data_IF_732211724266
#
_entry.id   IF_732211724266
#
_cell.length_a   1.000
_cell.length_b   1.000
_cell.length_c   1.000
_cell.angle_alpha   90.00
_cell.angle_beta   90.00
_cell.angle_gamma   90.00
#
_symmetry.space_group_name_H-M   'P 1'
#
loop_
_entity.id
_entity.type
_entity.pdbx_description
1 polymer ?
#
# COMPACT_ATOMS: atom_id res chain seq x y z
N UNK A 1 -11.49 -34.73 -10.57
CA UNK A 1 -12.18 -34.24 -11.57
C UNK A 1 -12.50 -32.65 -11.21
N UNK A 2 -11.62 -32.27 -10.52
CA UNK A 2 -11.23 -30.60 -10.27
C UNK A 2 -10.23 -29.72 -11.25
N UNK A 3 -9.82 -29.69 -11.81
CA UNK A 3 -8.38 -29.47 -12.46
C UNK A 3 -9.20 -28.94 -13.59
N UNK A 4 -10.22 -28.26 -14.08
CA UNK A 4 -10.54 -27.99 -15.35
C UNK A 4 -11.35 -26.50 -15.21
N UNK A 5 -11.87 -26.10 -13.83
CA UNK A 5 -12.44 -24.74 -14.13
C UNK A 5 -11.98 -23.51 -13.70
N UNK A 6 -10.82 -23.74 -13.25
CA UNK A 6 -9.58 -22.59 -13.24
C UNK A 6 -9.31 -21.81 -14.58
N UNK A 7 -9.36 -22.30 -15.57
CA UNK A 7 -9.09 -21.82 -17.08
C UNK A 7 -9.99 -20.85 -17.48
N UNK A 8 -11.56 -20.86 -17.03
CA UNK A 8 -12.20 -20.15 -18.02
C UNK A 8 -12.95 -18.85 -17.26
N UNK A 9 -12.12 -18.41 -16.55
CA UNK A 9 -12.87 -16.74 -15.70
C UNK A 9 -11.26 -15.91 -16.61
N UNK A 10 -10.67 -16.30 -17.69
CA UNK A 10 -9.68 -15.07 -18.65
C UNK A 10 -10.19 -14.79 -19.88
N UNK A 11 -11.39 -14.81 -20.34
CA UNK A 11 -11.65 -14.89 -21.88
C UNK A 11 -12.92 -14.02 -21.31
N UNK A 12 -13.13 -12.51 -21.81
CA UNK A 12 -13.74 -11.48 -22.25
C UNK A 12 -14.04 -10.61 -21.74
N UNK A 13 -12.82 -9.38 -21.39
CA UNK A 13 -13.72 -8.20 -21.15
C UNK A 13 -12.50 -7.42 -21.62
N UNK A 14 -12.78 -7.17 -23.36
CA UNK A 14 -12.62 -6.43 -24.21
C UNK A 14 -13.81 -4.96 -24.17
N UNK A 15 -13.55 -4.76 -23.17
CA UNK A 15 -14.01 -3.27 -22.82
C UNK A 15 -13.48 -2.00 -23.51
N UNK A 16 -13.91 -1.58 -24.63
CA UNK A 16 -13.54 -0.06 -25.20
C UNK A 16 -13.29 0.73 -23.87
N UNK A 17 -11.35 0.65 -23.59
CA UNK A 17 -11.37 1.80 -22.58
C UNK A 17 -10.38 2.58 -23.64
N UNK A 18 -11.22 3.73 -23.25
CA UNK A 18 -11.59 5.14 -23.41
C UNK A 18 -9.89 5.01 -22.46
N UNK A 19 -8.74 5.19 -22.68
CA UNK A 19 -7.30 5.71 -21.81
C UNK A 19 -7.58 6.76 -20.90
N UNK A 20 -7.84 6.27 -19.88
CA UNK A 20 -8.01 7.30 -18.76
C UNK A 20 -7.26 7.14 -17.69
N UNK A 21 -5.94 6.95 -18.25
CA UNK A 21 -4.74 6.99 -17.23
C UNK A 21 -4.32 5.61 -16.57
N UNK A 22 -3.17 5.34 -16.52
CA UNK A 22 -2.64 4.17 -16.21
C UNK A 22 -2.77 3.70 -14.28
N UNK A 23 -3.01 3.13 -13.84
CA UNK A 23 -3.52 2.54 -12.40
C UNK A 23 -2.04 2.84 -11.51
N UNK A 24 -2.83 3.60 -10.47
CA UNK A 24 -1.82 3.96 -9.64
C UNK A 24 -2.40 3.28 -8.52
N UNK A 25 -1.16 2.86 -7.50
CA UNK A 25 -1.02 1.80 -6.59
C UNK A 25 -0.31 2.34 -5.30
N UNK A 26 -0.38 1.79 -4.07
CA UNK A 26 0.01 2.11 -2.96
C UNK A 26 1.16 0.46 -2.96
N UNK A 27 1.23 0.00 -3.57
CA UNK A 27 2.34 -1.30 -3.70
C UNK A 27 3.41 -0.60 -4.89
N UNK A 28 4.61 -1.05 -4.98
CA UNK A 28 5.00 -1.77 -3.96
C UNK A 28 5.87 -1.27 -2.90
N UNK A 29 6.08 0.19 -2.79
CA UNK A 29 6.71 0.79 -1.62
C UNK A 29 5.71 0.85 -0.26
N UNK A 30 5.96 1.13 1.23
CA UNK A 30 4.99 1.26 1.81
C UNK A 30 4.72 2.68 1.80
N UNK A 31 5.33 3.74 0.84
CA UNK A 31 4.56 5.11 0.82
C UNK A 31 3.38 4.94 0.02
N UNK A 32 1.95 5.09 0.67
CA UNK A 32 0.91 5.59 0.04
C UNK A 32 0.94 6.94 -1.02
N UNK A 33 0.14 6.60 -2.06
CA UNK A 33 0.01 7.22 -2.70
C UNK A 33 -1.31 8.05 -3.00
N UNK A 34 -1.18 9.36 -3.17
CA UNK A 34 -1.93 10.36 -3.06
C UNK A 34 -3.43 10.19 -3.97
N UNK A 35 -2.93 9.48 -5.00
CA UNK A 35 -4.31 9.12 -5.81
C UNK A 35 -5.37 8.78 -5.70
N UNK A 36 -6.61 9.32 -6.29
CA UNK A 36 -8.09 8.32 -5.99
C UNK A 36 -8.11 7.36 -6.90
N UNK A 37 -8.67 6.38 -6.72
CA UNK A 37 -9.51 5.26 -7.89
C UNK A 37 -10.72 5.92 -7.95
N UNK A 38 -10.55 5.76 -9.70
CA UNK A 38 -11.76 6.59 -10.32
C UNK A 38 -13.23 5.96 -9.86
N UNK A 39 -14.29 6.91 -9.98
CA UNK A 39 -15.20 6.58 -9.46
C UNK A 39 -16.09 5.64 -10.40
N UNK A 40 -16.56 4.73 -9.48
CA UNK A 40 -17.42 3.08 -10.23
C UNK A 40 -15.96 1.91 -10.14
N UNK A 41 -14.55 2.29 -10.44
CA UNK A 41 -13.71 1.40 -10.29
C UNK A 41 -13.76 0.71 -8.87
N UNK A 42 -13.18 -0.41 -8.91
CA UNK A 42 -12.55 -1.38 -8.17
C UNK A 42 -11.04 -1.91 -8.10
N UNK A 43 -10.05 -1.82 -7.43
CA UNK A 43 -8.54 -1.73 -7.44
C UNK A 43 -8.59 -2.78 -6.55
N UNK A 44 -7.61 -3.70 -6.61
CA UNK A 44 -6.87 -4.83 -6.14
C UNK A 44 -5.40 -4.72 -6.17
N UNK A 45 -5.29 -4.35 -5.16
CA UNK A 45 -3.39 -4.68 -4.82
C UNK A 45 -3.17 -6.00 -3.86
N UNK A 46 -2.88 -7.14 -4.74
CA UNK A 46 -2.36 -8.30 -4.12
C UNK A 46 -1.04 -8.61 -3.62
N UNK A 47 -0.46 -9.09 -2.37
CA UNK A 47 1.22 -9.86 -2.97
C UNK A 47 0.84 -10.63 -1.33
N UNK A 48 2.23 -11.33 -1.92
CA UNK A 48 2.94 -12.16 -0.95
C UNK A 48 4.34 -11.19 -0.41
N UNK A 49 4.60 -11.48 0.91
CA UNK A 49 5.66 -10.90 1.65
C UNK A 49 6.39 -12.17 2.59
N UNK A 50 7.46 -12.40 2.43
CA UNK A 50 8.46 -13.37 3.39
C UNK A 50 9.15 -12.16 3.75
N UNK A 51 9.23 -12.28 5.05
CA UNK A 51 10.23 -11.84 6.02
C UNK A 51 11.01 -12.87 6.85
N UNK A 52 11.86 -12.87 7.52
CA UNK A 52 13.13 -13.66 8.36
C UNK A 52 12.02 -14.04 9.41
N UNK A 53 11.14 -13.81 10.09
CA UNK A 53 9.81 -14.50 10.82
C UNK A 53 8.55 -14.99 10.38
N UNK A 54 8.44 -14.19 9.15
CA UNK A 54 6.95 -14.78 8.38
C UNK A 54 6.62 -14.96 7.14
N UNK A 55 5.84 -15.32 7.17
CA UNK A 55 4.95 -14.94 5.62
C UNK A 55 3.73 -14.47 5.80
N UNK A 56 3.40 -13.49 4.83
CA UNK A 56 2.32 -13.18 4.97
C UNK A 56 1.76 -13.31 3.42
N UNK A 57 0.74 -13.74 3.24
CA UNK A 57 -0.01 -14.31 2.38
C UNK A 57 -1.21 -14.09 2.96
N UNK A 58 -2.42 -13.82 1.64
CA UNK A 58 -2.65 -12.48 0.76
C UNK A 58 -2.28 -11.80 1.46
N UNK A 59 -0.84 -10.47 1.45
CA UNK A 59 -1.48 -9.07 1.57
C UNK A 59 -2.43 -8.46 0.61
N UNK A 60 -3.64 -7.57 1.21
CA UNK A 60 -4.55 -7.42 0.09
C UNK A 60 -5.23 -5.67 0.35
N UNK A 61 -5.03 -5.28 -0.02
CA UNK A 61 -6.08 -3.95 -0.27
C UNK A 61 -7.10 -3.88 -1.23
N UNK A 62 -7.88 -3.61 -1.40
CA UNK A 62 -9.04 -3.58 -1.99
C UNK A 62 -9.43 -1.79 -1.68
N UNK A 63 -9.26 -1.48 -3.39
CA UNK A 63 -10.30 0.68 -2.93
C UNK A 63 -11.57 0.23 -4.38
N UNK A 64 -12.30 1.23 -3.18
CA UNK A 64 -13.44 1.24 -4.45
C UNK A 64 -13.28 2.56 -4.45
N UNK A 65 -13.51 3.73 -5.68
CA UNK A 65 -13.96 5.23 -6.09
C UNK A 65 -15.19 5.67 -5.75
N UNK A 66 -15.33 5.80 -4.85
CA UNK A 66 -16.90 6.55 -4.93
C UNK A 66 -16.78 7.53 -5.32
N UNK A 67 -15.84 8.73 -5.19
CA UNK A 67 -15.97 10.14 -5.83
C UNK A 67 -14.80 10.51 -6.91
N UNK A 68 -14.96 11.36 -7.11
CA UNK A 68 -13.59 12.16 -7.34
C UNK A 68 -12.18 12.93 -6.56
N UNK A 69 -13.41 12.64 -4.97
CA UNK A 69 -12.36 13.33 -3.83
C UNK A 69 -12.07 11.72 -2.65
N UNK A 70 -13.52 10.80 -2.62
CA UNK A 70 -13.26 9.87 -1.63
C UNK A 70 -13.26 8.50 -2.27
N UNK A 71 -12.47 7.69 -1.59
CA UNK A 71 -11.50 6.14 -1.88
C UNK A 71 -12.11 5.62 -0.96
N UNK A 72 -12.86 4.39 -0.35
CA UNK A 72 -13.25 3.17 0.11
C UNK A 72 -12.05 2.69 0.13
N UNK A 73 -11.32 2.02 1.39
CA UNK A 73 -10.66 1.09 1.62
C UNK A 73 -10.61 -0.18 2.35
N UNK A 74 -10.23 -1.27 1.85
CA UNK A 74 -10.26 -2.66 3.06
C UNK A 74 -9.07 -3.04 2.77
N UNK A 75 -8.33 -3.30 4.12
CA UNK A 75 -7.15 -3.94 4.14
C UNK A 75 -7.08 -5.00 4.60
N UNK A 76 -6.64 -6.50 4.18
CA UNK A 76 -6.46 -7.88 4.78
C UNK A 76 -5.24 -8.52 4.49
N UNK A 77 -4.60 -8.61 5.85
CA UNK A 77 -3.41 -9.63 5.76
C UNK A 77 -3.28 -11.13 6.47
N UNK A 78 -3.22 -12.11 5.95
CA UNK A 78 -3.07 -12.83 6.59
C UNK A 78 -1.62 -13.49 6.85
N UNK A 79 -1.01 -13.72 7.93
CA UNK A 79 0.47 -14.03 8.30
C UNK A 79 0.26 -15.57 8.76
N UNK A 80 1.73 -15.96 8.89
CA UNK A 80 2.06 -17.83 9.13
C UNK A 80 3.56 -17.22 9.67
N UNK A 81 3.80 -17.49 10.98
CA UNK A 81 5.06 -17.95 11.39
C UNK A 81 5.45 -19.34 10.79
N UNK A 82 6.74 -19.68 10.90
CA UNK A 82 7.26 -20.98 11.00
C UNK A 82 6.65 -22.16 11.96
N UNK A 83 5.44 -22.92 12.20
CA UNK A 83 5.30 -24.43 12.45
C UNK A 83 4.32 -23.23 13.18
N UNK A 84 3.47 -22.74 12.77
CA UNK A 84 2.21 -21.99 13.66
C UNK A 84 1.19 -21.95 12.42
N UNK A 85 -0.36 -21.88 12.67
CA UNK A 85 -1.28 -21.59 12.13
C UNK A 85 -1.01 -19.99 11.35
N UNK A 86 -1.95 -20.14 10.05
CA UNK A 86 -1.98 -19.12 9.79
C UNK A 86 -3.22 -18.24 9.99
N UNK A 87 -2.80 -16.78 10.60
CA UNK A 87 -3.99 -16.07 11.25
C UNK A 87 -3.86 -14.59 10.74
N UNK A 88 -5.19 -13.78 11.10
CA UNK A 88 -5.51 -12.56 10.55
C UNK A 88 -4.33 -11.51 11.11
N UNK A 89 -3.57 -10.92 10.48
CA UNK A 89 -2.54 -10.46 11.30
C UNK A 89 -2.90 -8.50 10.70
N UNK A 90 -3.30 -8.65 10.09
CA UNK A 90 -3.74 -7.09 10.03
C UNK A 90 -6.13 -7.34 9.07
N UNK A 91 -7.05 -6.21 9.52
CA UNK A 91 -7.91 -6.40 9.03
C UNK A 91 -8.49 -5.04 9.39
N UNK A 92 -8.78 -4.20 8.27
CA UNK A 92 -8.98 -2.61 8.69
C UNK A 92 -10.00 -2.00 7.39
N UNK A 93 -10.69 -1.34 7.50
CA UNK A 93 -11.41 -0.47 6.64
C UNK A 93 -11.08 1.02 6.48
N UNK A 94 -11.03 1.28 5.73
CA UNK A 94 -10.17 2.65 5.50
C UNK A 94 -11.52 4.15 4.51
N UNK A 95 -10.64 5.33 4.73
CA UNK A 95 -11.21 5.73 3.58
C UNK A 95 -10.28 7.25 3.27
N UNK A 96 -10.16 6.91 2.41
CA UNK A 96 -9.09 8.40 1.45
C UNK A 96 -9.78 9.53 0.91
N UNK A 97 -9.33 10.38 1.43
CA UNK A 97 -10.13 11.81 1.31
C UNK A 97 -8.70 12.60 -0.16
N UNK A 98 -9.15 13.46 -1.16
CA UNK A 98 -8.56 13.28 -2.19
C UNK A 98 -8.09 15.49 -1.41
N UNK A 99 -7.52 15.83 -1.06
CA UNK A 99 -7.42 17.26 -0.68
C UNK A 99 -7.12 18.17 -1.83
N UNK A 100 -5.96 17.67 -2.05
CA UNK A 100 -5.62 18.94 -3.13
C UNK A 100 -4.59 17.95 -4.71
N UNK A 101 -5.82 17.69 -5.69
CA UNK A 101 -5.38 16.69 -6.96
C UNK A 101 -5.16 17.94 -8.08
N UNK A 102 -4.12 18.79 -8.58
CA UNK A 102 -3.95 19.51 -9.75
C UNK A 102 -4.26 18.35 -10.52
N UNK A 103 -4.75 19.06 -12.01
CA UNK A 103 -5.05 18.54 -12.92
C UNK A 103 -3.98 18.70 -13.69
N UNK A 104 -3.52 17.37 -14.15
CA UNK A 104 -2.29 16.87 -15.38
C UNK A 104 -0.76 17.54 -14.60
N UNK A 105 0.33 16.88 -15.26
CA UNK A 105 1.83 16.81 -14.75
C UNK A 105 1.90 18.07 -14.14
N UNK A 106 2.33 18.66 -13.08
CA UNK A 106 2.66 19.61 -12.72
C UNK A 106 4.29 19.58 -12.86
N UNK A 107 4.38 19.75 -13.78
CA UNK A 107 5.96 20.16 -13.47
C UNK A 107 6.42 21.45 -12.78
N UNK A 108 7.03 21.35 -11.84
CA UNK A 108 7.89 22.34 -11.22
C UNK A 108 6.72 23.30 -10.31
N UNK A 109 5.63 22.45 -9.88
CA UNK A 109 4.99 22.95 -8.52
C UNK A 109 5.68 22.52 -7.02
N UNK A 110 5.68 23.19 -6.26
CA UNK A 110 6.40 23.22 -5.08
C UNK A 110 4.95 22.78 -4.25
N UNK A 111 3.49 22.59 -4.75
CA UNK A 111 2.39 22.08 -4.01
C UNK A 111 2.00 20.93 -4.46
N UNK A 112 2.39 19.78 -3.33
CA UNK A 112 2.35 18.60 -4.07
C UNK A 112 0.79 17.85 -4.01
N UNK A 113 0.54 17.00 -5.31
CA UNK A 113 -1.02 16.28 -4.62
C UNK A 113 -1.06 15.64 -3.67
N UNK A 114 -1.76 16.07 -2.85
CA UNK A 114 -2.53 15.79 -1.50
C UNK A 114 -3.55 14.74 -1.43
N UNK A 115 -3.38 13.56 -0.25
CA UNK A 115 -4.46 13.09 0.17
C UNK A 115 -4.30 13.07 1.69
N UNK A 116 -5.79 12.74 2.83
CA UNK A 116 -5.70 12.09 3.99
C UNK A 116 -6.25 10.61 3.95
N UNK A 117 -6.34 9.77 4.58
CA UNK A 117 -5.84 8.76 4.41
C UNK A 117 -6.55 8.10 6.18
N UNK A 118 -7.87 7.89 6.29
CA UNK A 118 -7.97 6.78 8.14
C UNK A 118 -8.10 5.93 7.94
N UNK A 119 -7.89 4.83 8.47
CA UNK A 119 -8.38 3.32 8.86
C UNK A 119 -8.59 3.03 10.28
N UNK A 120 -9.49 2.19 10.28
CA UNK A 120 -10.11 1.36 11.62
C UNK A 120 -9.45 0.06 11.44
N UNK A 121 -8.73 -0.28 12.45
CA UNK A 121 -8.10 -1.98 12.20
C UNK A 121 -9.21 -2.26 13.00
N UNK A 122 -9.53 -3.46 12.71
CA UNK A 122 -10.16 -4.66 14.23
C UNK A 122 -8.88 -5.25 14.73
N UNK A 123 -9.29 -5.59 15.49
CA UNK A 123 -7.94 -6.60 16.81
C UNK A 123 -8.93 -8.22 16.55
N UNK A 124 -7.82 -9.16 15.79
CA UNK A 124 -8.33 -10.51 15.75
C UNK A 124 -7.51 -11.24 16.49
N UNK A 125 -6.40 -10.62 17.23
CA UNK A 125 -5.40 -10.84 18.32
C UNK A 125 -6.07 -11.31 19.74
N UNK A 126 -7.36 -10.98 20.08
CA UNK A 126 -7.74 -10.65 21.38
C UNK A 126 -7.85 -11.88 22.17
N UNK A 127 -6.64 -12.80 22.37
CA UNK A 127 -6.70 -14.25 23.01
C UNK A 127 -5.53 -14.42 23.30
N UNK A 128 -4.10 -14.16 23.58
CA UNK A 128 -3.46 -14.23 24.31
C UNK A 128 -2.35 -12.86 24.27
N UNK A 129 -3.06 -12.20 25.66
CA UNK A 129 -1.75 -11.60 26.38
C UNK A 129 -0.90 -11.78 26.64
N UNK A 130 0.01 -12.27 25.92
CA UNK A 130 1.24 -12.16 26.44
C UNK A 130 2.08 -11.58 27.13
N UNK A 131 2.51 -11.18 28.00
CA UNK A 131 2.87 -9.94 28.76
C UNK A 131 3.91 -9.01 27.66
N UNK A 132 4.38 -9.36 26.74
CA UNK A 132 5.46 -8.55 25.70
C UNK A 132 4.79 -7.73 24.78
N UNK A 133 3.73 -7.29 24.80
CA UNK A 133 3.24 -5.84 23.84
C UNK A 133 3.10 -5.31 24.87
N UNK A 134 3.78 -4.56 25.08
CA UNK A 134 3.63 -3.50 26.18
C UNK A 134 3.03 -2.42 25.36
N UNK A 135 3.12 -2.24 23.61
CA UNK A 135 2.54 -1.20 22.75
C UNK A 135 1.39 -1.32 22.58
N UNK A 136 0.71 -2.40 23.04
CA UNK A 136 -1.02 -2.90 22.38
C UNK A 136 -0.67 -2.94 20.76
N UNK A 137 -2.06 -3.22 20.39
CA UNK A 137 -2.25 -3.36 18.67
C UNK A 137 -2.76 -2.10 18.37
N UNK A 138 -2.65 -1.55 17.22
CA UNK A 138 -2.88 -0.98 16.10
C UNK A 138 -4.26 -0.97 15.96
N UNK A 139 -5.25 0.34 16.17
CA UNK A 139 -6.25 0.65 16.68
C UNK A 139 -7.18 0.85 15.02
N UNK A 140 -5.71 1.84 14.30
CA UNK A 140 -6.27 2.86 13.73
C UNK A 140 -5.08 3.65 13.64
N UNK A 141 -5.20 4.41 12.40
CA UNK A 141 -4.19 5.32 11.56
C UNK A 141 -4.91 6.45 11.01
N UNK A 142 -3.96 7.33 10.80
CA UNK A 142 -4.07 8.67 10.28
C UNK A 142 -2.93 9.18 9.34
N UNK A 143 -2.85 9.65 8.01
CA UNK A 143 -1.83 9.39 7.40
C UNK A 143 -1.95 10.49 5.97
N UNK A 144 -1.13 11.49 6.30
CA UNK A 144 -1.47 12.53 4.91
C UNK A 144 -0.03 11.52 3.89
N UNK A 145 -0.60 12.29 2.53
CA UNK A 145 -0.02 11.22 1.33
C UNK A 145 0.17 12.58 0.48
N UNK A 146 1.50 12.45 -0.17
CA UNK A 146 2.04 13.71 -0.39
C UNK A 146 2.84 12.51 -2.06
N UNK A 147 3.04 14.03 -3.31
CA UNK A 147 3.58 13.43 -4.32
C UNK A 147 3.82 14.62 -4.88
N UNK A 148 5.18 14.72 -5.44
CA UNK A 148 5.33 15.46 -6.22
C UNK A 148 6.55 15.19 -7.13
N UNK A 149 5.71 16.08 -8.81
CA UNK A 149 6.88 15.41 -9.93
C UNK A 149 7.40 16.20 -10.34
N UNK A 150 8.74 15.97 -10.77
CA UNK A 150 9.65 16.79 -10.65
C UNK A 150 9.16 17.31 -12.68
N UNK A 151 9.16 16.12 -13.38
CA UNK A 151 9.16 15.90 -14.34
C UNK A 151 8.63 14.51 -15.13
N UNK A 152 8.38 14.26 -16.05
CA UNK A 152 7.54 13.31 -16.74
C UNK A 152 7.96 11.68 -16.27
N UNK A 153 9.76 11.87 -15.32
CA UNK A 153 10.33 10.78 -15.40
C UNK A 153 10.47 10.48 -13.62
N UNK A 154 10.72 11.57 -13.11
CA UNK A 154 11.10 11.72 -11.67
C UNK A 154 10.10 12.47 -10.52
N UNK A 155 9.85 11.81 -9.89
CA UNK A 155 9.01 11.78 -8.73
C UNK A 155 9.51 11.95 -7.13
N UNK A 156 8.81 12.04 -6.32
CA UNK A 156 8.81 12.23 -4.81
C UNK A 156 7.22 11.91 -4.11
N UNK A 157 7.51 10.77 -3.35
CA UNK A 157 6.32 10.06 -2.98
C UNK A 157 6.75 10.50 -1.08
N UNK A 158 6.12 11.12 -0.61
CA UNK A 158 5.77 10.90 1.33
C UNK A 158 4.41 11.20 1.65
N UNK A 159 4.80 10.25 3.12
CA UNK A 159 3.55 10.46 3.83
C UNK A 159 4.18 10.74 5.32
N UNK A 160 3.15 11.52 5.86
CA UNK A 160 3.90 11.43 7.43
C UNK A 160 2.13 11.37 8.37
N UNK A 161 2.38 10.86 9.24
CA UNK A 161 1.26 9.97 10.01
C UNK A 161 1.06 10.02 11.28
N UNK A 162 0.17 9.21 11.78
CA UNK A 162 0.55 8.64 13.13
C UNK A 162 -0.50 7.61 13.33
N UNK A 163 0.03 6.18 14.19
CA UNK A 163 -0.73 5.12 14.53
C UNK A 163 -1.39 5.37 16.17
N UNK A 164 -2.58 4.90 16.30
CA UNK A 164 -3.14 4.88 17.53
C UNK A 164 -2.99 3.55 17.94
N UNK A 165 -2.52 3.26 19.08
CA UNK A 165 -2.94 1.81 20.05
C UNK A 165 -4.09 1.73 21.12
N UNK A 166 -4.33 0.54 21.12
CA UNK A 166 -5.44 -0.02 22.24
C UNK A 166 -4.99 0.38 23.64
N UNK A 167 -3.84 0.81 24.07
CA UNK A 167 -2.91 1.43 25.04
C UNK A 167 -3.55 2.84 25.19
N UNK A 168 -3.71 3.23 24.56
CA UNK A 168 -3.93 4.97 24.26
C UNK A 168 -2.57 5.01 24.15
N UNK A 169 -1.71 4.69 23.37
CA UNK A 169 -0.26 4.81 23.05
C UNK A 169 -0.40 6.01 21.19
N UNK A 170 -0.06 6.95 21.48
CA UNK A 170 0.65 7.41 19.66
C UNK A 170 1.59 6.65 19.11
N UNK A 171 1.85 6.49 17.59
CA UNK A 171 2.86 6.76 17.10
C UNK A 171 3.18 7.22 15.70
N UNK A 172 4.22 7.67 15.63
CA UNK A 172 4.50 9.06 14.64
C UNK A 172 5.31 8.05 13.31
N UNK A 173 4.47 7.77 12.26
CA UNK A 173 5.01 7.44 11.09
C UNK A 173 5.45 8.41 10.23
N UNK A 174 6.52 8.18 9.19
CA UNK A 174 7.34 8.86 8.18
C UNK A 174 7.36 7.60 7.18
N UNK A 175 7.14 8.55 5.43
CA UNK A 175 7.77 7.60 4.43
C UNK A 175 8.66 8.32 3.53
N UNK A 176 9.01 8.19 2.81
CA UNK A 176 10.06 8.62 1.58
C UNK A 176 10.59 8.44 0.46
N UNK A 177 9.67 8.26 -0.62
CA UNK A 177 10.04 7.37 -1.63
C UNK A 177 10.90 8.32 -3.22
N UNK A 178 11.48 8.40 -3.37
CA UNK A 178 12.39 8.97 -4.31
C UNK A 178 12.19 8.05 -5.33
N UNK A 179 11.47 8.27 -6.72
CA UNK A 179 11.04 7.02 -7.36
C UNK A 179 11.16 8.43 -9.17
N UNK A 180 11.36 6.69 -10.06
CA UNK A 180 11.28 7.13 -11.43
C UNK A 180 10.87 6.25 -12.47
N UNK A 181 10.19 6.61 -13.66
CA UNK A 181 9.50 6.18 -14.63
C UNK A 181 10.70 5.44 -15.49
N UNK A 182 10.99 4.40 -15.96
CA UNK A 182 11.89 3.25 -16.86
C UNK A 182 10.99 3.12 -18.17
N UNK A 183 11.20 4.21 -19.02
CA UNK A 183 10.36 3.80 -20.57
C UNK A 183 8.68 4.15 -20.26
N UNK A 184 8.10 3.58 -20.95
CA UNK A 184 6.70 3.25 -20.89
C UNK A 184 6.27 2.64 -19.86
N UNK A 185 6.97 1.65 -19.73
CA UNK A 185 6.47 0.35 -18.61
C UNK A 185 7.18 0.39 -16.90
N UNK A 186 8.21 0.66 -16.96
CA UNK A 186 8.90 0.42 -15.84
C UNK A 186 8.38 1.32 -14.88
N UNK A 187 8.44 1.28 -13.23
CA UNK A 187 8.70 2.15 -12.30
C UNK A 187 9.64 1.20 -11.56
N UNK A 188 10.61 2.56 -10.65
CA UNK A 188 11.63 1.81 -9.95
C UNK A 188 11.49 3.14 -9.02
N UNK A 189 11.53 2.67 -7.40
CA UNK A 189 12.01 3.51 -6.52
C UNK A 189 13.19 2.75 -5.28
N UNK A 190 13.39 3.70 -4.61
CA UNK A 190 14.34 3.32 -3.01
C UNK A 190 13.37 4.56 -2.12
N UNK A 191 13.41 3.80 -0.92
CA UNK A 191 12.11 4.12 0.03
C UNK A 191 13.48 4.26 1.40
N UNK A 192 13.31 5.59 2.02
CA UNK A 192 13.23 5.21 3.69
C UNK A 192 12.27 5.23 4.55
N UNK A 193 11.69 5.13 5.50
CA UNK A 193 10.26 4.94 6.16
C UNK A 193 10.84 4.20 7.66
N UNK A 194 9.59 4.93 8.81
CA UNK A 194 10.21 4.55 9.88
C UNK A 194 9.06 5.28 10.90
N UNK A 195 9.18 4.67 12.23
CA UNK A 195 8.35 5.08 13.52
C UNK A 195 8.89 5.77 14.50
N UNK A 196 8.27 6.61 14.86
CA UNK A 196 8.89 6.97 16.73
C UNK A 196 7.78 6.98 17.89
N UNK A 197 7.95 5.78 18.06
CA UNK A 197 7.39 5.25 18.93
C UNK A 197 7.48 6.28 20.21
N UNK A 198 6.36 6.34 21.12
CA UNK A 198 6.98 7.17 22.44
C UNK A 198 7.66 6.99 23.72
N UNK A 199 7.76 5.82 23.76
CA UNK A 199 8.74 5.30 24.91
C UNK A 199 10.03 4.56 24.57
N UNK A 200 10.45 4.22 22.95
CA UNK A 200 11.64 3.73 22.57
C UNK A 200 11.78 4.31 21.83
N UNK A 201 13.41 3.92 21.18
CA UNK A 201 14.20 4.84 20.07
C UNK A 201 13.44 4.61 18.44
N UNK A 202 13.47 5.33 18.13
CA UNK A 202 12.92 5.16 16.99
C UNK A 202 13.38 4.14 15.65
N UNK A 203 12.73 3.07 15.08
CA UNK A 203 12.90 2.15 14.10
C UNK A 203 12.48 2.89 12.56
N UNK A 204 14.07 3.04 11.68
CA UNK A 204 14.05 3.00 10.97
C UNK A 204 14.35 2.32 9.85
N UNK A 205 13.60 2.06 8.45
CA UNK A 205 14.11 1.24 7.47
C UNK A 205 13.93 1.54 6.30
N UNK A 206 14.57 0.52 5.27
CA UNK A 206 14.68 1.12 4.25
C UNK A 206 14.27 0.30 3.25
N UNK A 207 14.05 0.41 2.12
CA UNK A 207 13.75 -0.87 0.38
C UNK A 207 13.96 -0.03 -0.65
N UNK A 208 13.60 -0.85 -1.30
CA UNK A 208 13.38 -0.33 -2.96
C UNK A 208 12.67 -1.38 -4.06
N UNK A 209 12.59 -1.11 -5.02
CA UNK A 209 11.49 -2.10 -5.65
C UNK A 209 11.46 -1.38 -7.40
N UNK A 210 10.63 -2.57 -8.10
CA UNK A 210 10.43 -2.32 -9.08
C UNK A 210 8.85 -2.88 -9.96
N UNK A 211 8.56 -1.74 -10.54
CA UNK A 211 7.44 -1.91 -10.96
C UNK A 211 7.01 -2.45 -12.57
N UNK A 212 6.34 -3.19 -13.28
CA UNK A 212 6.32 -3.25 -14.71
C UNK A 212 4.56 -2.97 -14.84
N UNK A 213 4.15 -2.19 -15.60
CA UNK A 213 3.09 -2.20 -16.38
C UNK A 213 2.67 -2.95 -17.20
N UNK A 214 1.89 -3.96 -17.26
CA UNK A 214 1.22 -4.94 -18.52
C UNK A 214 0.60 -3.82 -19.56
N UNK A 215 -0.38 -3.51 -18.33
CA UNK A 215 -1.43 -2.66 -19.66
C UNK A 215 -1.54 -1.53 -18.41
N UNK A 216 -2.78 -0.52 -18.89
CA UNK A 216 -2.85 0.64 -17.76
C UNK A 216 -3.58 0.28 -16.74
N UNK A 217 -4.47 -0.92 -16.71
CA UNK A 217 -4.84 -1.62 -15.56
C UNK A 217 -4.43 -2.71 -14.71
N UNK A 218 -3.18 -2.76 -15.57
CA UNK A 218 -2.43 -4.36 -14.60
C UNK A 218 -1.12 -3.73 -14.33
N UNK A 219 -0.56 -3.82 -13.04
CA UNK A 219 0.77 -3.84 -12.68
C UNK A 219 1.05 -4.88 -12.15
N UNK A 220 2.64 -5.49 -12.22
CA UNK A 220 3.25 -6.53 -11.58
C UNK A 220 4.51 -5.59 -10.53
N UNK A 221 4.64 -5.95 -9.33
CA UNK A 221 5.47 -5.61 -8.63
C UNK A 221 6.60 -6.19 -7.59
N UNK A 222 7.46 -6.08 -7.33
CA UNK A 222 8.53 -6.58 -6.47
C UNK A 222 9.40 -5.68 -5.86
N UNK A 223 9.67 -5.66 -4.50
CA UNK A 223 10.43 -5.05 -3.76
C UNK A 223 11.30 -5.91 -2.67
N UNK A 224 12.23 -5.67 -1.88
CA UNK A 224 13.17 -5.72 -1.17
C UNK A 224 13.43 -4.88 0.05
N UNK A 225 13.53 -4.94 1.37
CA UNK A 225 13.65 -4.05 2.48
C UNK A 225 14.22 -4.85 3.49
N UNK A 226 14.76 -3.61 4.63
CA UNK A 226 15.36 -4.32 5.84
C UNK A 226 15.58 -2.94 6.67
N UNK A 227 16.08 -3.73 8.03
CA UNK A 227 15.92 -2.39 8.99
C UNK A 227 17.15 -1.85 9.15
N UNK A 228 17.40 -0.44 9.50
CA UNK A 228 18.63 -0.25 9.70
C UNK A 228 19.81 -0.65 11.31
N UNK A 229 18.53 -1.06 12.10
CA UNK A 229 19.42 -1.51 13.58
C UNK A 229 19.84 -2.64 13.16
N UNK A 230 18.54 -3.55 12.45
CA UNK A 230 18.55 -5.08 12.28
C UNK A 230 18.52 -5.31 11.38
N UNK A 231 19.66 -5.46 10.82
CA UNK A 231 19.50 -6.29 9.33
C UNK A 231 19.41 -7.56 8.83
N UNK A 232 18.70 -8.48 10.20
CA UNK A 232 18.15 -9.68 10.06
C UNK A 232 17.08 -9.54 9.99
N UNK A 233 16.27 -8.47 10.11
CA UNK A 233 14.86 -8.23 10.07
C UNK A 233 14.82 -7.36 8.52
N UNK A 234 14.88 -8.19 7.29
CA UNK A 234 14.63 -8.20 5.80
C UNK A 234 13.35 -8.90 5.25
N UNK A 235 13.29 -8.41 4.19
CA UNK A 235 12.01 -9.21 3.64
C UNK A 235 12.00 -8.59 2.31
N UNK A 236 11.32 -9.82 1.43
CA UNK A 236 11.42 -9.63 -0.05
C UNK A 236 9.78 -10.05 -0.66
N UNK A 237 9.40 -9.14 -1.31
CA UNK A 237 7.49 -8.92 -1.87
C UNK A 237 7.59 -9.10 -3.16
N UNK A 238 6.41 -9.66 -3.69
CA UNK A 238 6.14 -9.74 -4.89
C UNK A 238 4.31 -9.04 -4.92
N UNK A 239 4.01 -8.20 -5.93
CA UNK A 239 2.51 -8.24 -5.92
C UNK A 239 2.04 -8.38 -7.78
N UNK A 240 0.90 -8.16 -7.32
CA UNK A 240 0.46 -7.90 -8.81
C UNK A 240 -1.19 -7.15 -7.98
N UNK A 241 -1.46 -5.99 -9.13
CA UNK A 241 -2.26 -4.56 -8.69
C UNK A 241 -3.29 -4.91 -9.93
N UNK A 242 -4.64 -4.38 -10.32
CA UNK A 242 -5.15 -4.18 -11.08
C UNK A 242 -6.94 -3.86 -10.74
N UNK A 243 -7.07 -3.50 -11.81
CA UNK A 243 -8.54 -2.22 -11.73
C UNK A 243 -9.66 -3.27 -12.82
N UNK A 244 -10.86 -2.75 -12.79
CA UNK A 244 -11.74 -2.66 -12.94
C UNK A 244 -13.20 -1.63 -12.78
N UNK A 245 -13.20 -1.63 -14.12
CA UNK A 245 -14.98 -0.51 -14.00
C UNK A 245 -16.66 -1.28 -13.37
N UNK A 246 -16.70 -0.84 -12.05
CA UNK A 246 -18.32 -2.06 -11.60
C UNK A 246 -19.58 -1.43 -11.92
N UNK A 247 -19.10 0.34 -12.11
CA UNK A 247 -20.82 1.09 -12.81
C UNK A 247 -20.39 1.54 -13.96
N UNK A 248 -21.40 1.66 -14.71
CA UNK A 248 -21.03 2.09 -15.90
C UNK A 248 -21.61 3.25 -15.81
#
# INVERSE_FOLDING_TARGET
MFTRILLLLFISVSALAQSEGRIETDRPDQTECPFIVKKGYIQAELGFNRSTSEYLFPTSLLKYGLSKRFELRYVSVLGQEPGKETRFQTEAIGLKWALFQPSGIQHSSWKPRTSVIVHYNWDHQNRDFSEKNLRGHSIGDVVFTMQNDFNEHYGIGYNIGTEMHSNGSFEGIYRVAPNMLIGKKGYAYVEVFGRFPASEFADHSYDAGFAYYVNEDVKLDVSAGQSFLHPEDHYIAVGLSFRFRVIR
#
